data_IF_560163204651
#
_entry.id   IF_560163204651
#
_cell.length_a   1.000
_cell.length_b   1.000
_cell.length_c   1.000
_cell.angle_alpha   90.00
_cell.angle_beta   90.00
_cell.angle_gamma   90.00
#
_symmetry.space_group_name_H-M   'P 1'
#
loop_
_entity.id
_entity.type
_entity.pdbx_description
1 polymer ?
#
# COMPACT_ATOMS: atom_id res chain seq x y z
N UNK A 1 30.50 -30.64 13.68
CA UNK A 1 30.15 -28.85 13.54
C UNK A 1 29.82 -28.21 12.31
N UNK A 2 31.15 -28.59 11.21
CA UNK A 2 30.25 -27.98 9.89
C UNK A 2 28.64 -28.26 9.51
N UNK A 3 28.46 -29.37 9.90
CA UNK A 3 26.72 -29.46 9.27
C UNK A 3 25.74 -28.37 10.22
N UNK A 4 26.26 -28.12 11.17
CA UNK A 4 25.42 -26.80 12.11
C UNK A 4 25.06 -25.25 11.15
N UNK A 5 26.85 -25.20 11.02
CA UNK A 5 26.89 -23.99 10.57
C UNK A 5 26.53 -23.62 9.27
N UNK A 6 26.38 -24.84 8.28
CA UNK A 6 25.89 -24.96 6.75
C UNK A 6 24.59 -24.72 7.08
N UNK A 7 23.73 -25.54 8.04
CA UNK A 7 22.47 -25.38 7.90
C UNK A 7 21.90 -23.89 8.47
N UNK A 8 22.64 -23.10 9.33
CA UNK A 8 22.43 -22.10 9.97
C UNK A 8 22.71 -21.12 8.69
N UNK A 9 23.61 -21.06 7.81
CA UNK A 9 23.61 -20.24 6.70
C UNK A 9 22.39 -20.43 5.78
N UNK A 10 22.39 -21.34 5.60
CA UNK A 10 20.81 -21.83 4.39
C UNK A 10 19.81 -21.49 5.33
N UNK A 11 19.56 -20.97 6.17
CA UNK A 11 18.46 -21.06 7.19
C UNK A 11 18.32 -18.84 6.82
N UNK A 12 19.38 -18.37 7.24
CA UNK A 12 19.64 -17.41 6.92
C UNK A 12 19.58 -16.79 5.14
N UNK A 13 19.90 -17.51 4.07
CA UNK A 13 19.63 -16.86 3.11
C UNK A 13 18.34 -17.68 2.36
N UNK A 14 17.56 -18.50 3.30
CA UNK A 14 16.37 -18.60 2.63
C UNK A 14 15.40 -17.60 3.39
N UNK A 15 15.79 -17.17 4.45
CA UNK A 15 15.06 -15.92 5.63
C UNK A 15 15.18 -15.03 4.46
N UNK A 16 16.23 -14.45 4.25
CA UNK A 16 16.75 -12.92 2.91
C UNK A 16 15.76 -12.57 2.10
N UNK A 17 15.90 -14.06 1.39
CA UNK A 17 14.74 -14.54 -0.04
C UNK A 17 13.06 -13.99 0.29
N UNK A 18 12.42 -14.76 1.16
CA UNK A 18 11.56 -14.64 1.81
C UNK A 18 10.97 -12.96 2.30
N UNK A 19 11.96 -12.60 3.02
CA UNK A 19 12.18 -10.85 3.52
C UNK A 19 12.35 -9.98 2.28
N UNK A 20 12.85 -10.32 1.10
CA UNK A 20 12.82 -9.81 0.15
C UNK A 20 11.35 -9.64 -0.89
N UNK A 21 10.75 -11.00 -0.84
CA UNK A 21 9.48 -11.31 -1.42
C UNK A 21 8.26 -10.36 -0.59
N UNK A 22 8.46 -10.92 0.76
CA UNK A 22 7.73 -9.83 1.87
C UNK A 22 7.50 -8.18 1.72
N UNK A 23 8.69 -7.77 1.68
CA UNK A 23 8.90 -6.65 1.21
C UNK A 23 8.01 -5.89 -0.18
N UNK A 24 8.72 -6.46 -1.09
CA UNK A 24 7.77 -6.32 -2.25
C UNK A 24 6.56 -6.34 -2.79
N UNK A 25 6.26 -7.45 -1.43
CA UNK A 25 4.65 -7.68 -1.79
C UNK A 25 3.66 -6.51 -1.05
N UNK A 26 4.17 -5.96 0.21
CA UNK A 26 3.95 -5.43 1.26
C UNK A 26 3.79 -3.58 0.69
N UNK A 27 4.82 -3.64 0.12
CA UNK A 27 4.41 -1.85 -1.09
C UNK A 27 3.39 -2.20 -2.14
N UNK A 28 3.28 -3.42 -2.95
CA UNK A 28 2.45 -3.13 -3.36
C UNK A 28 0.80 -3.28 -2.68
N UNK A 29 0.87 -4.09 -1.47
CA UNK A 29 -0.25 -3.92 -0.95
C UNK A 29 -0.44 -2.27 -0.24
N UNK A 30 0.59 -1.54 0.08
CA UNK A 30 0.57 -0.27 0.37
C UNK A 30 -0.18 0.45 -0.21
N UNK A 31 0.02 0.67 -2.05
CA UNK A 31 -0.37 0.95 -2.91
C UNK A 31 -2.05 0.93 -3.08
N UNK A 32 -2.27 -0.93 -2.94
CA UNK A 32 -3.69 -1.19 -3.53
C UNK A 32 -4.63 -0.32 -2.01
N UNK A 33 -3.91 -0.47 -0.73
CA UNK A 33 -4.43 -0.37 0.30
C UNK A 33 -5.53 1.77 0.06
N UNK A 34 -4.42 2.23 -0.16
CA UNK A 34 -4.42 3.37 -0.71
C UNK A 34 -5.86 3.64 -1.65
N UNK A 35 -5.28 3.12 -2.49
CA UNK A 35 -6.78 3.16 -3.79
C UNK A 35 -7.92 2.40 -3.23
N UNK A 36 -8.25 1.57 -2.85
CA UNK A 36 -8.90 1.05 -1.80
C UNK A 36 -9.79 1.88 -0.43
N UNK A 37 -9.07 3.11 0.00
CA UNK A 37 -9.51 3.57 0.74
C UNK A 37 -10.14 5.22 -0.28
N UNK A 38 -9.32 5.42 -0.88
CA UNK A 38 -10.04 6.30 -2.63
C UNK A 38 -11.07 6.10 -2.45
N UNK A 39 -11.36 4.85 -3.07
CA UNK A 39 -12.76 3.72 -3.44
C UNK A 39 -13.98 4.14 -2.64
N UNK A 40 -13.86 4.10 -1.37
CA UNK A 40 -14.22 4.15 0.20
C UNK A 40 -14.87 5.35 0.16
N UNK A 41 -13.98 6.46 0.17
CA UNK A 41 -14.35 7.88 0.03
C UNK A 41 -15.14 8.52 -0.65
N UNK A 42 -14.71 8.03 -2.34
CA UNK A 42 -15.70 8.04 -3.32
C UNK A 42 -17.62 7.79 -3.19
N UNK A 43 -17.23 6.13 -2.80
CA UNK A 43 -18.45 6.15 -2.59
C UNK A 43 -19.52 6.59 -1.44
N UNK A 44 -18.74 7.16 -0.58
CA UNK A 44 -19.53 7.74 0.74
C UNK A 44 -19.83 8.83 0.61
N UNK A 45 -18.79 9.74 -0.59
CA UNK A 45 -19.11 11.34 -1.16
C UNK A 45 -20.54 10.85 -2.41
N UNK A 46 -20.65 9.95 -2.97
CA UNK A 46 -21.61 9.20 -3.85
C UNK A 46 -22.97 9.57 -3.27
N UNK A 47 -22.98 8.86 -1.78
CA UNK A 47 -24.11 8.30 -1.02
C UNK A 47 -24.92 9.57 -0.45
N UNK A 48 -23.84 10.86 -0.29
CA UNK A 48 -24.06 12.04 0.90
C UNK A 48 -24.32 13.10 -0.29
N UNK A 49 -23.94 13.10 -1.78
CA UNK A 49 -24.74 13.96 -2.63
C UNK A 49 -25.74 13.51 -3.61
N UNK A 50 -26.61 11.98 -2.83
CA UNK A 50 -27.53 12.34 -2.86
C UNK A 50 -28.62 12.54 -1.54
N UNK A 51 -28.17 12.33 -0.38
CA UNK A 51 -28.65 13.36 0.36
C UNK A 51 -28.81 14.92 1.22
N UNK A 52 -27.79 15.40 0.17
CA UNK A 52 -27.93 16.66 0.05
C UNK A 52 -27.14 16.90 1.27
N UNK A 53 -25.88 16.52 1.77
CA UNK A 53 -25.44 16.72 2.93
C UNK A 53 -23.70 17.57 2.22
N UNK A 54 -23.84 18.74 2.29
CA UNK A 54 -22.93 20.01 1.58
C UNK A 54 -21.67 19.03 2.17
N UNK A 55 -21.73 19.74 3.29
CA UNK A 55 -20.11 19.22 4.51
C UNK A 55 -19.83 18.06 4.75
N UNK A 56 -20.64 16.95 4.58
CA UNK A 56 -19.79 15.58 4.03
C UNK A 56 -19.34 15.76 2.88
N UNK A 57 -19.83 15.74 1.89
CA UNK A 57 -19.32 15.96 0.45
C UNK A 57 -18.10 16.16 0.64
N UNK A 58 -17.82 17.78 0.96
CA UNK A 58 -16.39 18.52 0.75
C UNK A 58 -15.48 17.79 1.82
N UNK A 59 -15.43 17.35 3.04
CA UNK A 59 -14.83 17.13 4.02
C UNK A 59 -14.60 15.20 2.77
N UNK A 60 -15.42 14.71 2.13
CA UNK A 60 -15.01 13.33 1.42
C UNK A 60 -14.46 13.57 0.36
N UNK A 61 -14.67 14.77 -0.76
CA UNK A 61 -13.50 15.24 -1.24
C UNK A 61 -11.78 15.40 -1.26
N UNK A 62 -11.93 15.71 0.61
CA UNK A 62 -10.38 16.32 0.67
C UNK A 62 -9.59 15.27 1.26
N UNK A 63 -11.09 14.18 1.92
CA UNK A 63 -10.25 12.57 1.98
C UNK A 63 -9.88 12.29 0.82
N UNK A 64 -10.46 11.62 -0.36
CA UNK A 64 -10.43 11.69 -1.57
C UNK A 64 -8.92 12.06 -2.52
N UNK A 65 -8.89 13.37 -2.06
CA UNK A 65 -7.42 13.88 -2.73
C UNK A 65 -6.54 13.05 -1.81
N UNK A 66 -6.59 13.31 -0.72
CA UNK A 66 -5.14 12.71 0.10
C UNK A 66 -4.87 11.31 0.02
N UNK A 67 -5.40 10.47 -0.27
CA UNK A 67 -5.21 9.12 -0.41
C UNK A 67 -4.98 8.89 -1.86
N UNK A 68 -5.46 9.71 -2.81
CA UNK A 68 -4.82 9.82 -3.86
C UNK A 68 -3.20 9.74 -4.22
N UNK A 69 -2.87 11.22 -3.12
CA UNK A 69 -1.92 11.58 -3.16
C UNK A 69 -0.81 10.62 -2.63
N UNK A 70 -1.22 9.71 -1.49
CA UNK A 70 -0.23 8.55 -1.23
C UNK A 70 -0.25 7.69 -1.72
N UNK A 71 -1.14 7.33 -2.62
CA UNK A 71 -1.43 6.22 -3.57
C UNK A 71 0.23 6.51 -4.40
N UNK A 72 0.03 7.81 -4.99
CA UNK A 72 0.53 8.30 -6.32
C UNK A 72 2.20 8.36 -5.94
N UNK A 73 2.27 9.32 -4.79
CA UNK A 73 4.22 8.96 -3.69
C UNK A 73 4.51 7.63 -3.85
N UNK A 74 3.46 6.81 -3.18
CA UNK A 74 4.21 5.75 -2.89
C UNK A 74 4.45 4.84 -4.08
N UNK A 75 3.97 5.04 -5.22
CA UNK A 75 3.90 4.32 -6.63
C UNK A 75 5.71 5.06 -6.95
N UNK A 76 5.16 6.33 -6.84
CA UNK A 76 6.86 6.87 -7.63
C UNK A 76 7.92 6.50 -6.39
N UNK A 77 7.60 6.30 -4.96
CA UNK A 77 8.58 6.23 -4.09
C UNK A 77 9.10 4.69 -4.66
N UNK A 78 8.31 3.79 -4.60
CA UNK A 78 8.92 2.17 -4.93
C UNK A 78 9.34 2.19 -6.21
N UNK A 79 8.76 2.73 -7.43
CA UNK A 79 9.32 2.58 -8.56
C UNK A 79 10.52 2.83 -8.80
N UNK A 80 10.80 3.98 -8.28
CA UNK A 80 12.42 4.65 -7.93
C UNK A 80 13.38 3.72 -7.11
N UNK A 81 12.97 2.74 -6.38
CA UNK A 81 13.26 1.80 -5.81
C UNK A 81 13.24 0.34 -6.38
N UNK A 82 13.32 0.47 -7.79
CA UNK A 82 13.17 -0.49 -8.83
C UNK A 82 11.97 -1.84 -8.80
N UNK A 83 10.81 -1.45 -7.80
CA UNK A 83 9.79 -2.48 -7.51
C UNK A 83 8.43 -2.19 -8.58
N UNK A 84 7.94 -2.74 -9.24
CA UNK A 84 6.89 -2.82 -9.67
C UNK A 84 5.52 -2.95 -9.19
N UNK A 85 5.41 -1.64 -8.93
CA UNK A 85 4.15 -2.01 -7.89
C UNK A 85 2.50 -1.37 -8.09
#
# INVERSE_FOLDING_TARGET
VYRVHWLRAKAMYNRWIKKDILVCLKMKWTVQYFQHQTKGWKDFQDANKMEAKPSHVVYAERQIIMWNQFSEQAKDSFHRLGTVV
#
